data_IF_274172046624
#
_entry.id   IF_274172046624
#
_cell.length_a   1.000
_cell.length_b   1.000
_cell.length_c   1.000
_cell.angle_alpha   90.00
_cell.angle_beta   90.00
_cell.angle_gamma   90.00
#
_symmetry.space_group_name_H-M   'P 1'
#
loop_
_entity.id
_entity.type
_entity.pdbx_description
1 polymer ?
#
# COMPACT_ATOMS: atom_id res chain seq x y z
N UNK A 1 11.28 -30.01 -36.80
CA UNK A 1 11.16 -30.55 -35.30
C UNK A 1 11.83 -28.93 -34.62
N UNK A 2 10.41 -28.15 -34.67
CA UNK A 2 10.80 -26.49 -34.24
C UNK A 2 10.09 -25.59 -34.96
N UNK A 3 8.72 -25.49 -34.09
CA UNK A 3 7.62 -24.63 -34.89
C UNK A 3 6.64 -25.30 -33.58
N UNK A 4 6.81 -24.30 -32.32
CA UNK A 4 5.61 -23.79 -31.73
C UNK A 4 5.99 -23.39 -30.19
N UNK A 5 6.11 -22.25 -30.03
CA UNK A 5 6.29 -21.83 -29.09
C UNK A 5 6.47 -19.85 -28.56
N UNK A 6 5.06 -19.98 -30.13
CA UNK A 6 4.95 -17.97 -30.09
C UNK A 6 3.20 -18.52 -30.19
N UNK A 7 2.88 -18.34 -28.98
CA UNK A 7 1.29 -17.75 -28.92
C UNK A 7 0.79 -18.40 -27.03
N UNK A 8 0.83 -17.23 -25.83
CA UNK A 8 0.83 -17.28 -24.97
C UNK A 8 0.66 -16.45 -23.93
N UNK A 9 0.87 -15.00 -24.46
CA UNK A 9 0.76 -13.79 -24.06
C UNK A 9 -0.60 -12.85 -24.28
N UNK A 10 -1.43 -13.36 -25.13
CA UNK A 10 -2.34 -12.44 -25.65
C UNK A 10 -3.68 -13.33 -25.18
N UNK A 11 -3.86 -12.17 -24.09
CA UNK A 11 -5.68 -12.64 -23.06
C UNK A 11 -5.09 -13.00 -22.13
N UNK A 12 -3.71 -12.96 -21.17
CA UNK A 12 -4.32 -12.90 -19.47
C UNK A 12 -4.69 -12.19 -18.88
N UNK A 13 -4.43 -12.16 -17.37
CA UNK A 13 -5.83 -11.89 -16.67
C UNK A 13 -4.87 -11.55 -15.07
N UNK A 14 -5.69 -10.38 -15.29
CA UNK A 14 -5.21 -9.37 -13.81
C UNK A 14 -6.02 -10.31 -12.51
N UNK A 15 -5.37 -10.77 -11.92
CA UNK A 15 -6.24 -10.86 -10.64
C UNK A 15 -5.30 -10.09 -8.86
N UNK A 16 -6.58 -9.41 -8.73
CA UNK A 16 -6.31 -8.26 -7.70
C UNK A 16 -6.60 -9.03 -6.65
N UNK A 17 -5.73 -9.07 -5.42
CA UNK A 17 -6.65 -9.81 -4.40
C UNK A 17 -6.34 -8.83 -3.06
N UNK A 18 -7.29 -9.31 -2.17
CA UNK A 18 -6.94 -8.60 -0.80
C UNK A 18 -6.87 -9.57 0.64
N UNK A 19 -6.70 -9.28 1.46
CA UNK A 19 -7.20 -10.28 2.77
C UNK A 19 -8.29 -9.72 3.29
N UNK A 20 -9.41 -10.81 3.87
CA UNK A 20 -10.75 -10.38 4.83
C UNK A 20 -9.57 -11.01 6.11
N UNK A 21 -9.13 -9.94 6.58
CA UNK A 21 -8.96 -9.80 8.15
C UNK A 21 -10.41 -10.26 8.92
N UNK A 22 -9.95 -11.94 9.68
CA UNK A 22 -10.75 -12.05 10.58
C UNK A 22 -10.82 -10.79 11.72
N UNK A 23 -12.31 -10.84 12.20
CA UNK A 23 -12.67 -9.42 13.41
C UNK A 23 -11.85 -9.38 14.31
N UNK A 24 -10.77 -8.44 14.33
CA UNK A 24 -10.19 -7.62 15.32
C UNK A 24 -11.45 -6.18 15.62
N UNK A 25 -11.24 -6.36 16.78
CA UNK A 25 -12.43 -4.86 17.21
C UNK A 25 -11.72 -3.43 16.91
N UNK A 26 -11.87 -3.02 16.10
CA UNK A 26 -11.39 -1.57 15.52
C UNK A 26 -12.05 -1.42 14.02
N UNK A 27 -13.42 -1.09 14.22
CA UNK A 27 -14.06 -0.63 12.52
C UNK A 27 -13.36 0.68 11.81
N UNK A 28 -12.27 0.79 12.36
CA UNK A 28 -12.13 2.51 11.59
C UNK A 28 -11.08 2.54 10.84
N UNK A 29 -10.51 1.57 10.21
CA UNK A 29 -9.50 1.37 9.40
C UNK A 29 -9.18 0.12 8.22
N UNK A 30 -10.05 0.32 7.00
CA UNK A 30 -10.05 -0.81 6.43
C UNK A 30 -9.34 0.32 4.83
N UNK A 31 -7.96 -0.03 5.05
CA UNK A 31 -7.03 -0.43 3.82
C UNK A 31 -6.73 -1.32 3.29
N UNK A 32 -7.62 -1.25 2.39
CA UNK A 32 -7.62 -2.16 1.25
C UNK A 32 -6.17 -2.65 0.37
N UNK A 33 -5.00 -3.21 1.14
CA UNK A 33 -4.02 -3.25 1.06
C UNK A 33 -4.24 -4.78 -0.20
N UNK A 34 -4.39 -4.10 -1.69
CA UNK A 34 -4.64 -4.93 -3.17
C UNK A 34 -3.16 -5.47 -3.54
N UNK A 35 -3.03 -6.58 -3.37
CA UNK A 35 -1.98 -7.23 -4.16
C UNK A 35 -2.35 -7.76 -5.46
N UNK A 36 -1.30 -8.08 -6.39
CA UNK A 36 -2.14 -9.10 -7.53
C UNK A 36 -0.75 -9.91 -7.93
N UNK A 37 -1.46 -11.16 -8.61
CA UNK A 37 -1.02 -12.46 -9.04
C UNK A 37 -1.60 -12.20 -10.85
N UNK A 38 -0.71 -12.79 -11.86
CA UNK A 38 -1.29 -13.10 -13.19
C UNK A 38 -1.74 -14.47 -13.09
N UNK A 39 -2.94 -14.79 -13.94
CA UNK A 39 -3.48 -15.90 -14.04
C UNK A 39 -3.88 -15.93 -16.10
N UNK A 40 -4.12 -17.33 -16.33
CA UNK A 40 -4.31 -17.81 -17.60
C UNK A 40 -5.24 -16.48 -18.33
N UNK A 41 -5.81 -16.84 -19.78
CA UNK A 41 -6.59 -16.19 -20.23
C UNK A 41 -8.02 -16.92 -19.70
N UNK A 42 -8.45 -18.03 -19.10
CA UNK A 42 -9.45 -18.44 -18.61
C UNK A 42 -8.96 -18.91 -16.99
N UNK A 43 -9.59 -17.94 -16.13
CA UNK A 43 -8.83 -18.06 -15.05
C UNK A 43 -9.62 -19.02 -14.40
N UNK A 44 -9.39 -19.74 -13.44
CA UNK A 44 -9.58 -21.15 -12.26
C UNK A 44 -9.80 -21.13 -11.00
N UNK A 45 -10.23 -20.95 -10.06
CA UNK A 45 -9.93 -21.07 -8.47
C UNK A 45 -8.60 -22.20 -8.39
N UNK A 46 -8.63 -23.26 -9.08
CA UNK A 46 -7.30 -24.16 -9.19
C UNK A 46 -6.39 -23.42 -9.83
N UNK A 47 -6.26 -22.94 -10.51
CA UNK A 47 -5.11 -22.49 -11.06
C UNK A 47 -4.68 -21.17 -9.73
N UNK A 48 -5.70 -20.25 -9.39
CA UNK A 48 -5.88 -19.34 -8.21
C UNK A 48 -4.83 -19.99 -7.34
N UNK A 49 -5.66 -20.77 -6.72
CA UNK A 49 -4.99 -21.68 -5.21
C UNK A 49 -3.35 -21.75 -5.76
N UNK A 50 -3.00 -22.72 -6.77
CA UNK A 50 -1.78 -23.22 -7.27
C UNK A 50 -0.46 -21.67 -7.50
N UNK A 51 -1.22 -20.74 -7.81
CA UNK A 51 -0.31 -19.25 -7.93
C UNK A 51 -0.50 -18.81 -7.04
N UNK A 52 -1.41 -18.98 -5.87
CA UNK A 52 -1.31 -18.26 -4.85
C UNK A 52 -0.12 -18.01 -3.52
N UNK A 53 0.69 -16.84 -3.54
CA UNK A 53 2.17 -16.66 -2.84
C UNK A 53 1.90 -17.35 -1.52
N UNK A 54 1.01 -17.38 -0.52
CA UNK A 54 1.28 -17.97 0.68
C UNK A 54 0.31 -19.53 1.21
N UNK A 55 1.03 -19.67 2.32
CA UNK A 55 0.93 -21.31 2.54
C UNK A 55 -0.32 -21.39 3.49
N UNK A 56 -1.12 -22.63 3.63
CA UNK A 56 -2.28 -22.61 4.12
C UNK A 56 -3.44 -22.84 3.64
N UNK A 57 -4.37 -22.96 4.34
CA UNK A 57 -5.78 -22.93 3.70
C UNK A 57 -6.45 -21.46 3.71
N UNK A 58 -6.87 -21.33 2.01
CA UNK A 58 -7.49 -20.51 1.71
C UNK A 58 -9.25 -20.34 1.06
N UNK A 59 -9.95 -19.56 1.55
CA UNK A 59 -11.14 -19.39 0.78
C UNK A 59 -11.23 -18.30 0.30
N UNK A 60 -11.72 -18.51 -1.27
CA UNK A 60 -11.91 -16.95 -2.15
C UNK A 60 -13.41 -16.61 -2.80
N UNK A 61 -13.24 -15.34 -2.45
CA UNK A 61 -14.94 -14.77 -2.96
C UNK A 61 -14.36 -14.16 -3.87
N UNK A 62 -15.02 -13.98 -5.00
CA UNK A 62 -15.09 -12.95 -5.97
C UNK A 62 -15.90 -12.03 -6.58
N UNK A 63 -15.18 -10.60 -6.41
CA UNK A 63 -16.06 -9.65 -6.93
C UNK A 63 -17.31 -9.73 -8.36
N UNK A 64 -18.27 -9.86 -8.40
CA UNK A 64 -19.01 -9.90 -9.11
C UNK A 64 -19.77 -8.76 -9.50
N UNK A 65 -19.88 -7.92 -10.67
CA UNK A 65 -21.04 -6.81 -10.79
C UNK A 65 -21.94 -7.15 -11.46
N UNK A 66 -23.09 -6.51 -10.58
CA UNK A 66 -24.29 -6.68 -11.38
C UNK A 66 -24.99 -5.90 -11.94
N UNK A 67 -25.00 -6.28 -12.97
CA UNK A 67 -25.63 -5.37 -14.36
C UNK A 67 -27.38 -5.34 -14.35
N UNK A 68 -27.73 -4.80 -13.75
CA UNK A 68 -29.00 -4.80 -13.53
C UNK A 68 -29.39 -3.31 -12.77
N UNK A 69 -30.45 -1.94 -13.29
CA UNK A 69 -31.19 -0.90 -13.10
C UNK A 69 -30.24 0.17 -12.69
N UNK A 70 -30.48 1.53 -13.11
CA UNK A 70 -30.05 2.81 -13.36
C UNK A 70 -29.96 3.52 -11.69
N UNK A 71 -28.62 3.37 -11.18
CA UNK A 71 -28.32 4.14 -10.53
C UNK A 71 -26.99 3.33 -9.58
N UNK A 72 -25.66 3.72 -9.58
CA UNK A 72 -24.41 2.88 -9.06
C UNK A 72 -23.40 1.79 -9.71
N UNK A 73 -22.49 1.08 -9.29
CA UNK A 73 -21.96 -0.23 -9.49
C UNK A 73 -22.05 -1.13 -8.25
N UNK A 74 -23.03 -1.79 -8.29
CA UNK A 74 -23.54 -2.53 -7.08
C UNK A 74 -22.72 -3.82 -7.93
N UNK A 75 -22.15 -4.55 -6.30
CA UNK A 75 -21.30 -5.60 -6.75
C UNK A 75 -22.00 -6.63 -5.45
N UNK A 76 -21.58 -7.81 -5.48
CA UNK A 76 -21.64 -8.94 -4.49
C UNK A 76 -19.86 -9.67 -4.50
N UNK A 77 -20.17 -10.35 -3.82
CA UNK A 77 -19.04 -11.07 -3.50
C UNK A 77 -19.46 -13.19 -3.52
N UNK A 78 -19.07 -13.54 -4.73
CA UNK A 78 -19.29 -14.95 -4.87
C UNK A 78 -18.56 -15.63 -4.23
N UNK A 79 -18.70 -16.98 -3.10
CA UNK A 79 -17.69 -18.04 -3.05
C UNK A 79 -17.35 -18.70 -3.99
N UNK A 80 -16.41 -18.74 -3.76
CA UNK A 80 -15.51 -20.02 -4.90
C UNK A 80 -15.45 -20.97 -4.70
N UNK A 81 -16.03 -22.43 -4.84
CA UNK A 81 -16.10 -23.68 -4.31
C UNK A 81 -15.44 -24.56 -5.29
N UNK A 82 -16.38 -24.19 -6.28
CA UNK A 82 -15.92 -25.64 -7.74
C UNK A 82 -14.12 -24.88 -8.15
N UNK A 83 -13.53 -25.87 -7.89
CA UNK A 83 -11.93 -25.88 -8.75
C UNK A 83 -11.48 -25.52 -10.05
N UNK A 84 -12.21 -26.26 -10.68
CA UNK A 84 -12.38 -25.79 -12.08
C UNK A 84 -13.41 -24.89 -12.84
N UNK A 85 -14.11 -24.28 -12.06
CA UNK A 85 -15.38 -23.49 -12.97
C UNK A 85 -14.24 -22.32 -13.28
N UNK A 86 -14.60 -21.76 -14.43
CA UNK A 86 -13.81 -20.59 -15.20
C UNK A 86 -14.17 -19.27 -14.52
N UNK A 87 -13.54 -18.72 -13.65
CA UNK A 87 -14.04 -17.58 -13.29
C UNK A 87 -14.51 -16.28 -14.44
N UNK A 88 -15.85 -15.29 -14.00
CA UNK A 88 -16.14 -14.13 -14.86
C UNK A 88 -15.27 -12.81 -14.77
N UNK A 89 -14.62 -13.13 -16.00
CA UNK A 89 -13.52 -11.60 -15.75
C UNK A 89 -14.08 -10.30 -16.25
N UNK A 90 -13.76 -9.11 -15.69
CA UNK A 90 -14.38 -8.17 -16.11
C UNK A 90 -13.09 -7.18 -16.82
N UNK A 91 -13.67 -5.75 -17.44
CA UNK A 91 -12.94 -5.19 -17.94
C UNK A 91 -12.76 -4.01 -17.57
N UNK A 92 -11.28 -3.60 -17.28
CA UNK A 92 -11.15 -2.51 -15.87
C UNK A 92 -10.96 -1.18 -17.19
N UNK A 93 -10.83 0.22 -16.66
CA UNK A 93 -10.92 1.53 -16.95
C UNK A 93 -9.77 1.68 -18.39
N UNK A 94 -8.86 1.16 -18.59
CA UNK A 94 -7.35 0.92 -19.69
C UNK A 94 -7.67 -0.49 -20.22
N UNK A 95 -9.23 -1.08 -20.19
CA UNK A 95 -9.62 -2.13 -21.54
C UNK A 95 -8.94 -3.72 -21.13
N UNK A 96 -8.39 -3.48 -20.07
CA UNK A 96 -7.11 -5.09 -19.54
C UNK A 96 -8.05 -5.79 -19.06
N UNK A 97 -7.63 -6.83 -18.83
CA UNK A 97 -8.94 -8.16 -18.19
C UNK A 97 -8.46 -8.07 -16.88
N UNK A 98 -9.50 -7.81 -15.66
CA UNK A 98 -9.10 -8.17 -14.05
C UNK A 98 -10.34 -8.84 -13.11
N UNK A 99 -9.68 -9.52 -12.34
CA UNK A 99 -11.12 -9.82 -11.72
C UNK A 99 -10.30 -9.59 -10.33
N UNK A 100 -11.39 -9.50 -9.46
CA UNK A 100 -11.01 -8.89 -7.95
C UNK A 100 -11.13 -10.01 -7.04
N UNK A 101 -10.43 -10.73 -5.93
CA UNK A 101 -10.51 -11.88 -5.05
C UNK A 101 -10.51 -11.13 -3.56
N UNK A 102 -11.16 -11.31 -2.98
CA UNK A 102 -11.61 -11.40 -1.60
C UNK A 102 -10.75 -12.52 -1.00
N UNK A 103 -9.95 -13.29 -0.27
CA UNK A 103 -8.87 -14.25 0.80
C UNK A 103 -9.08 -13.79 2.21
N UNK A 104 -9.66 -15.31 2.44
CA UNK A 104 -10.16 -15.31 3.63
C UNK A 104 -9.15 -16.74 4.51
N UNK A 105 -8.18 -16.31 5.10
CA UNK A 105 -7.30 -17.69 5.59
C UNK A 105 -8.61 -18.39 6.79
N UNK A 106 -8.50 -19.90 6.43
CA UNK A 106 -8.78 -20.56 7.30
C UNK A 106 -8.19 -21.61 8.16
N UNK A 107 -6.41 -22.27 7.75
CA UNK A 107 -5.89 -22.32 8.69
C UNK A 107 -4.43 -22.09 8.32
N UNK A 108 -3.57 -22.27 9.23
CA UNK A 108 -2.20 -22.09 8.93
C UNK A 108 -1.33 -23.25 8.59
N UNK A 109 -1.97 -24.63 8.84
CA UNK A 109 -0.92 -26.03 8.77
C UNK A 109 -1.36 -26.60 7.39
N UNK A 110 -0.81 -27.64 6.85
CA UNK A 110 -0.87 -27.77 5.82
C UNK A 110 -1.53 -29.24 6.46
N UNK A 111 -2.94 -29.06 5.77
CA UNK A 111 -3.14 -30.87 6.12
C UNK A 111 -2.82 -31.56 5.59
N UNK A 112 -1.87 -32.53 6.41
CA UNK A 112 -1.43 -33.72 5.63
C UNK A 112 -2.76 -34.89 5.37
N UNK A 113 -2.84 -34.90 4.12
CA UNK A 113 -4.07 -35.76 3.59
C UNK A 113 -3.81 -37.66 3.75
N UNK A 114 -3.12 -38.06 5.35
CA UNK A 114 -2.76 -39.00 5.57
C UNK A 114 -2.98 -39.65 6.83
N UNK A 115 -3.74 -39.47 7.97
CA UNK A 115 -4.64 -39.54 8.93
C UNK A 115 -5.83 -38.94 9.24
N UNK A 116 -6.86 -39.59 9.23
CA UNK A 116 -7.89 -40.09 10.72
C UNK A 116 -9.16 -40.45 9.71
N UNK A 117 -9.51 -41.67 8.86
CA UNK A 117 -10.87 -41.98 8.84
C UNK A 117 -11.91 -42.48 9.95
N UNK A 118 -12.20 -41.39 10.34
CA UNK A 118 -13.28 -41.61 11.72
C UNK A 118 -14.10 -40.58 12.78
N UNK A 119 -14.29 -39.76 12.19
CA UNK A 119 -15.29 -38.42 12.73
C UNK A 119 -16.45 -38.30 11.56
N UNK A 120 -17.73 -38.58 11.35
CA UNK A 120 -18.89 -37.86 10.17
C UNK A 120 -19.24 -37.21 11.81
N UNK A 121 -19.35 -35.68 11.35
CA UNK A 121 -20.16 -34.76 12.29
C UNK A 121 -20.32 -33.58 11.15
N UNK A 122 -21.40 -33.24 11.26
CA UNK A 122 -22.64 -32.38 10.44
C UNK A 122 -21.89 -31.70 9.16
N UNK A 123 -22.07 -31.51 8.26
CA UNK A 123 -21.66 -30.65 7.28
C UNK A 123 -23.17 -30.20 6.79
N UNK A 124 -23.49 -29.49 8.07
CA UNK A 124 -24.54 -28.39 8.31
C UNK A 124 -23.85 -27.23 8.20
N UNK A 125 -24.52 -25.91 6.98
CA UNK A 125 -24.68 -24.84 7.36
C UNK A 125 -23.84 -24.17 8.04
N UNK A 126 -22.75 -23.71 8.16
CA UNK A 126 -21.98 -22.49 8.79
C UNK A 126 -23.06 -21.38 8.84
N UNK A 127 -24.26 -21.39 9.32
CA UNK A 127 -24.68 -19.76 9.41
C UNK A 127 -24.82 -19.30 10.33
N UNK A 128 -23.86 -17.65 9.62
CA UNK A 128 -23.21 -16.98 10.66
C UNK A 128 -23.95 -16.02 11.42
N UNK A 129 -24.14 -15.78 12.42
CA UNK A 129 -25.24 -15.22 12.61
C UNK A 129 -25.75 -13.49 12.48
N UNK A 130 -25.11 -13.39 11.67
CA UNK A 130 -25.46 -12.01 11.11
C UNK A 130 -26.90 -11.33 10.92
N UNK A 131 -27.97 -12.03 9.96
CA UNK A 131 -28.82 -12.16 9.51
C UNK A 131 -30.00 -11.26 10.72
N UNK A 132 -30.14 -11.56 12.00
CA UNK A 132 -30.89 -11.37 12.97
C UNK A 132 -30.22 -10.00 13.44
N UNK A 133 -29.21 -9.20 13.32
CA UNK A 133 -28.99 -7.83 13.38
C UNK A 133 -29.47 -6.91 12.24
N UNK A 134 -29.20 -7.26 11.40
CA UNK A 134 -29.83 -6.41 9.76
C UNK A 134 -31.59 -6.31 9.84
N UNK A 135 -31.86 -7.63 10.21
CA UNK A 135 -33.23 -7.64 10.38
C UNK A 135 -34.07 -6.71 11.26
N UNK A 136 -33.19 -6.41 12.38
CA UNK A 136 -33.74 -5.38 13.38
C UNK A 136 -33.34 -3.82 13.19
N UNK A 137 -32.40 -3.48 12.51
CA UNK A 137 -31.46 -2.58 11.87
C UNK A 137 -32.77 -1.47 10.83
N UNK A 138 -33.82 -2.63 10.13
CA UNK A 138 -34.36 -2.49 9.13
C UNK A 138 -35.87 -2.19 9.94
N UNK A 139 -36.11 -2.67 10.85
CA UNK A 139 -37.33 -2.59 10.91
C UNK A 139 -37.32 -1.22 12.54
N UNK A 140 -36.20 -1.00 13.57
CA UNK A 140 -35.73 0.15 13.96
C UNK A 140 -35.89 1.66 13.03
N UNK A 141 -36.32 1.53 11.85
CA UNK A 141 -35.78 2.59 10.94
C UNK A 141 -36.95 2.61 10.18
N UNK A 142 -37.51 2.19 9.99
CA UNK A 142 -39.16 2.03 9.90
C UNK A 142 -40.30 2.54 10.43
N UNK A 143 -40.03 2.49 11.95
CA UNK A 143 -40.57 2.87 13.17
C UNK A 143 -40.91 4.23 12.99
N UNK A 144 -39.13 4.99 13.30
CA UNK A 144 -39.29 6.35 13.37
C UNK A 144 -39.90 7.75 12.53
N UNK A 145 -40.58 7.13 11.16
CA UNK A 145 -41.79 8.30 10.32
C UNK A 145 -43.07 7.84 10.47
N UNK A 146 -43.59 7.43 11.58
CA UNK A 146 -45.25 7.55 11.55
C UNK A 146 -45.49 8.06 12.77
N UNK A 147 -45.48 9.36 13.49
CA UNK A 147 -46.24 9.99 14.64
C UNK A 147 -45.36 11.54 14.28
N UNK A 148 -45.70 12.47 14.51
CA UNK A 148 -47.61 13.11 14.14
C UNK A 148 -47.40 14.33 13.58
N UNK A 149 -48.23 14.47 12.45
CA UNK A 149 -49.65 14.16 12.66
C UNK A 149 -50.64 15.30 12.25
N UNK A 150 -50.99 15.87 10.85
CA UNK A 150 -51.68 16.93 10.29
C UNK A 150 -51.41 18.50 10.40
N UNK A 151 -51.75 19.65 9.71
CA UNK A 151 -52.47 19.39 8.32
C UNK A 151 -51.84 21.03 7.66
N UNK A 152 -52.28 21.62 6.55
CA UNK A 152 -52.72 21.42 5.25
C UNK A 152 -52.38 22.10 4.07
N UNK A 153 -53.30 21.68 2.72
CA UNK A 153 -53.84 22.43 1.57
C UNK A 153 -52.58 23.29 0.85
N UNK A 154 -52.05 23.00 -0.32
CA UNK A 154 -52.08 23.32 -1.92
C UNK A 154 -51.08 24.18 -1.99
N UNK A 155 -50.45 24.67 -3.17
CA UNK A 155 -50.65 24.67 -4.43
C UNK A 155 -49.59 24.27 -5.18
N UNK A 156 -50.38 24.53 -6.79
CA UNK A 156 -49.20 23.61 -7.87
C UNK A 156 -47.68 24.53 -7.96
N UNK A 157 -47.03 23.94 -8.43
CA UNK A 157 -46.14 24.25 -9.79
C UNK A 157 -44.85 23.60 -9.48
N UNK A 158 -44.33 23.00 -11.03
CA UNK A 158 -43.47 22.34 -11.68
C UNK A 158 -43.03 23.77 -13.35
N UNK A 159 -41.09 23.83 -13.12
CA UNK A 159 -40.55 22.41 -12.69
C UNK A 159 -39.33 22.81 -12.98
N UNK A 160 -38.01 22.69 -12.66
CA UNK A 160 -36.51 22.39 -13.41
C UNK A 160 -35.65 22.99 -12.53
N UNK A 161 -34.56 22.67 -12.45
CA UNK A 161 -33.01 23.21 -12.00
C UNK A 161 -32.63 23.66 -10.78
N UNK A 162 -32.43 22.16 -9.60
CA UNK A 162 -31.08 22.53 -8.82
C UNK A 162 -31.63 21.33 -7.93
N UNK A 163 -30.51 20.03 -9.04
CA UNK A 163 -30.07 18.76 -8.22
C UNK A 163 -28.98 18.25 -8.47
N UNK A 164 -28.04 18.94 -8.15
CA UNK A 164 -27.07 17.63 -8.13
C UNK A 164 -25.60 18.58 -7.15
N UNK A 165 -25.65 19.56 -6.04
CA UNK A 165 -25.01 19.64 -4.78
C UNK A 165 -25.52 19.31 -3.51
N UNK A 166 -26.64 18.19 -3.43
CA UNK A 166 -26.88 18.00 -2.10
C UNK A 166 -26.27 16.09 -1.70
N UNK A 167 -25.83 15.46 -2.79
CA UNK A 167 -24.98 14.35 -2.30
C UNK A 167 -23.60 14.30 -1.91
N UNK A 168 -22.94 15.22 -2.46
CA UNK A 168 -22.12 15.96 -1.84
C UNK A 168 -21.59 16.30 -0.11
N UNK A 169 -22.06 16.48 0.75
CA UNK A 169 -22.83 17.33 1.31
C UNK A 169 -22.86 16.12 2.53
N UNK A 170 -23.16 15.45 2.08
CA UNK A 170 -23.42 14.37 3.67
C UNK A 170 -21.98 13.58 3.41
N UNK A 171 -21.47 13.56 2.70
CA UNK A 171 -19.97 12.29 2.33
C UNK A 171 -19.11 13.62 3.05
N UNK A 172 -19.12 14.64 2.84
CA UNK A 172 -18.15 15.58 3.57
C UNK A 172 -18.37 16.16 5.31
N UNK A 173 -19.15 15.35 5.48
CA UNK A 173 -19.79 15.48 7.02
C UNK A 173 -18.95 14.29 8.11
N UNK A 174 -19.18 12.87 7.22
CA UNK A 174 -18.26 12.00 7.65
C UNK A 174 -17.08 12.22 8.40
N UNK A 175 -16.36 12.60 6.74
CA UNK A 175 -14.92 12.70 6.95
C UNK A 175 -14.50 13.80 8.18
N UNK A 176 -15.42 14.68 8.28
CA UNK A 176 -14.70 16.01 9.35
C UNK A 176 -14.79 15.40 10.36
N UNK A 177 -15.93 14.68 10.56
CA UNK A 177 -16.14 14.01 12.09
C UNK A 177 -15.00 12.89 12.54
N UNK A 178 -14.83 12.23 11.61
CA UNK A 178 -13.52 11.43 11.94
C UNK A 178 -12.41 12.09 12.11
N UNK A 179 -11.93 13.12 11.73
CA UNK A 179 -10.97 13.99 11.96
C UNK A 179 -10.48 14.51 13.09
N UNK A 180 -11.73 15.78 13.38
CA UNK A 180 -11.99 16.11 14.82
C UNK A 180 -11.65 15.40 15.98
N UNK A 181 -12.03 13.74 15.52
CA UNK A 181 -12.19 12.72 17.22
C UNK A 181 -10.98 12.67 17.88
N UNK A 182 -10.02 12.64 17.23
CA UNK A 182 -8.41 11.91 17.50
C UNK A 182 -7.16 13.14 17.78
N UNK A 183 -7.49 14.56 17.05
CA UNK A 183 -6.98 15.60 17.54
C UNK A 183 -6.81 16.46 18.04
N UNK A 184 -7.02 16.94 19.58
CA UNK A 184 -7.63 17.54 20.24
C UNK A 184 -6.52 18.49 20.81
N UNK A 185 -5.41 17.81 20.93
CA UNK A 185 -4.23 18.37 21.48
C UNK A 185 -3.18 19.44 20.66
N UNK A 186 -3.24 19.23 19.71
CA UNK A 186 -2.27 19.91 19.06
C UNK A 186 -2.52 21.63 17.81
N UNK A 187 -1.93 22.54 18.01
CA UNK A 187 -2.25 23.84 17.23
C UNK A 187 -1.76 23.66 15.91
N UNK A 188 -0.66 22.35 15.76
CA UNK A 188 -0.76 22.02 14.26
C UNK A 188 -1.75 21.34 13.52
N UNK A 189 -2.94 20.72 14.44
CA UNK A 189 -4.00 19.99 13.69
C UNK A 189 -4.81 21.34 13.18
N UNK A 190 -4.87 22.12 13.93
CA UNK A 190 -5.91 23.62 13.71
C UNK A 190 -5.13 24.25 12.29
N UNK A 191 -4.13 23.91 12.10
CA UNK A 191 -3.27 24.53 11.10
C UNK A 191 -3.35 23.79 9.75
N UNK A 192 -3.26 22.21 9.72
CA UNK A 192 -3.38 21.44 8.62
C UNK A 192 -5.02 21.12 8.52
N UNK A 193 -5.72 21.67 9.78
CA UNK A 193 -7.56 21.68 8.94
C UNK A 193 -7.48 22.81 7.89
N UNK A 194 -7.22 24.03 8.68
CA UNK A 194 -7.31 25.37 7.75
C UNK A 194 -6.56 25.58 6.46
N UNK A 195 -4.96 25.18 6.12
CA UNK A 195 -4.50 24.84 5.16
C UNK A 195 -5.62 24.10 4.33
N UNK A 196 -5.33 22.41 4.49
CA UNK A 196 -6.17 21.51 3.63
C UNK A 196 -7.70 22.17 3.04
N UNK A 197 -8.62 22.96 4.09
CA UNK A 197 -9.67 23.27 3.13
C UNK A 197 -9.63 23.98 2.28
N UNK A 198 -8.89 24.94 2.30
CA UNK A 198 -8.53 25.69 1.09
C UNK A 198 -7.73 25.01 -0.19
N UNK A 199 -7.53 24.16 -0.15
CA UNK A 199 -6.39 23.32 -0.96
C UNK A 199 -7.34 22.54 -1.71
N UNK A 200 -8.42 21.96 -1.16
CA UNK A 200 -9.56 20.87 -1.78
C UNK A 200 -10.23 21.63 -2.97
N UNK A 201 -10.75 22.89 -2.31
CA UNK A 201 -10.95 23.69 -3.50
C UNK A 201 -10.73 23.99 -5.35
N UNK A 202 -9.11 23.75 -4.26
CA UNK A 202 -8.31 24.27 -5.54
C UNK A 202 -7.71 22.94 -6.86
N UNK A 203 -7.69 21.86 -5.61
CA UNK A 203 -7.42 20.75 -6.77
C UNK A 203 -9.05 20.38 -7.49
N UNK A 204 -9.90 20.41 -6.97
CA UNK A 204 -11.63 20.86 -7.99
C UNK A 204 -11.08 21.97 -8.94
N UNK A 205 -10.65 22.65 -8.77
CA UNK A 205 -10.55 23.75 -10.07
C UNK A 205 -9.56 23.65 -11.15
N UNK A 206 -8.58 22.57 -10.54
CA UNK A 206 -7.77 22.77 -11.13
C UNK A 206 -7.55 21.84 -12.76
N UNK A 207 -8.44 21.28 -12.76
CA UNK A 207 -8.85 20.43 -14.34
C UNK A 207 -8.71 21.48 -15.63
N UNK A 208 -8.30 22.83 -15.94
CA UNK A 208 -8.29 23.45 -16.55
C UNK A 208 -6.91 24.63 -16.88
N UNK A 209 -5.94 24.05 -16.88
CA UNK A 209 -4.80 25.22 -16.94
C UNK A 209 -3.20 24.02 -16.79
N UNK A 210 -2.50 24.28 -18.36
CA UNK A 210 -1.60 23.54 -18.78
C UNK A 210 -0.32 23.98 -17.21
N UNK A 211 -0.46 24.29 -16.10
CA UNK A 211 0.71 24.25 -15.47
C UNK A 211 1.52 22.90 -15.28
N UNK A 212 2.63 22.91 -15.75
CA UNK A 212 4.31 21.46 -15.34
C UNK A 212 4.18 21.14 -14.15
N UNK A 213 3.92 22.15 -13.15
CA UNK A 213 3.57 22.25 -11.84
C UNK A 213 2.12 21.72 -11.24
N UNK A 214 1.84 20.58 -10.46
CA UNK A 214 1.09 20.72 -10.04
C UNK A 214 0.10 20.22 -8.38
N UNK A 215 -0.33 20.84 -7.87
CA UNK A 215 -0.42 20.03 -6.18
C UNK A 215 -0.15 18.60 -6.39
N UNK A 216 0.16 17.62 -5.24
CA UNK A 216 -0.39 16.56 -4.78
C UNK A 216 -2.22 16.05 -5.23
N UNK A 217 -2.51 15.04 -5.91
CA UNK A 217 -3.67 14.21 -6.25
C UNK A 217 -4.00 13.93 -4.90
N UNK A 218 -5.37 13.74 -4.89
CA UNK A 218 -5.95 13.07 -3.62
C UNK A 218 -5.74 11.11 -3.63
N UNK A 219 -4.81 10.37 -4.33
CA UNK A 219 -4.27 9.48 -4.29
C UNK A 219 -2.53 9.63 -3.83
N UNK A 220 -2.20 10.65 -4.46
CA UNK A 220 -1.04 10.78 -3.89
C UNK A 220 -0.93 11.48 -2.60
N UNK A 221 -1.66 12.06 -2.24
CA UNK A 221 -1.92 12.95 -0.82
C UNK A 221 -1.92 11.70 0.19
N UNK A 222 -3.16 10.71 -0.24
CA UNK A 222 -3.32 9.28 0.74
C UNK A 222 -1.56 8.57 1.11
N UNK A 223 -1.15 8.54 0.22
CA UNK A 223 0.10 7.71 0.02
C UNK A 223 0.92 8.59 0.72
N UNK A 224 1.56 9.91 0.74
CA UNK A 224 1.82 11.06 1.27
C UNK A 224 1.67 10.81 3.29
N UNK A 225 0.53 10.88 3.41
CA UNK A 225 -0.30 10.86 4.63
C UNK A 225 0.55 9.58 5.55
N UNK A 226 0.18 8.30 5.07
CA UNK A 226 0.64 7.16 5.43
C UNK A 226 2.78 7.22 6.08
N UNK A 227 2.86 7.91 4.42
CA UNK A 227 4.67 8.02 4.96
C UNK A 227 5.17 8.97 5.80
N UNK A 228 4.22 9.78 6.16
CA UNK A 228 4.49 10.79 7.21
C UNK A 228 4.03 10.20 8.63
N UNK A 229 3.02 9.21 8.40
CA UNK A 229 2.66 8.24 9.63
C UNK A 229 3.91 7.46 10.05
N UNK A 230 4.49 6.97 9.00
CA UNK A 230 5.91 6.10 9.43
C UNK A 230 6.90 6.29 9.94
N UNK A 231 7.21 7.62 9.11
CA UNK A 231 7.65 8.80 9.57
C UNK A 231 8.30 9.13 10.75
N UNK A 232 6.89 9.20 11.72
CA UNK A 232 6.72 9.58 12.79
C UNK A 232 6.53 8.65 14.49
N UNK A 233 6.13 7.53 13.39
CA UNK A 233 5.91 6.29 14.31
C UNK A 233 6.91 5.58 15.08
N UNK A 234 7.36 5.43 15.96
CA UNK A 234 8.50 4.88 16.85
C UNK A 234 8.24 3.37 16.79
N UNK A 235 9.12 2.77 16.71
CA UNK A 235 9.12 0.96 16.60
C UNK A 235 9.09 0.89 18.14
N UNK A 236 8.41 0.28 18.25
CA UNK A 236 8.41 -1.47 19.79
C UNK A 236 8.23 -2.46 19.54
N UNK A 237 9.36 -3.18 20.20
CA UNK A 237 8.88 -4.56 20.25
C UNK A 237 7.68 -5.37 20.68
N UNK A 238 7.21 -4.68 21.60
CA UNK A 238 5.21 -5.20 21.51
C UNK A 238 4.28 -4.92 20.50
N UNK A 239 4.57 -3.89 19.47
CA UNK A 239 4.35 -4.08 18.47
C UNK A 239 4.53 -5.34 17.48
N UNK A 240 3.80 -6.29 17.28
CA UNK A 240 3.74 -7.20 15.98
C UNK A 240 4.19 -7.15 14.49
N UNK A 241 3.67 -5.72 14.54
CA UNK A 241 3.52 -5.62 13.03
C UNK A 241 5.58 -5.07 12.88
N UNK A 242 5.98 -4.79 13.75
CA UNK A 242 7.50 -3.95 13.54
C UNK A 242 7.73 -4.87 13.76
N UNK A 243 7.77 -5.63 14.80
CA UNK A 243 8.93 -7.43 14.48
C UNK A 243 8.10 -8.29 13.32
N UNK A 244 7.17 -8.35 12.82
CA UNK A 244 7.52 -8.95 11.35
C UNK A 244 8.12 -8.08 10.43
N UNK A 245 8.11 -6.78 10.28
CA UNK A 245 9.34 -5.72 9.69
C UNK A 245 10.72 -6.34 9.89
N UNK A 246 10.74 -6.53 11.06
CA UNK A 246 12.28 -7.32 11.39
C UNK A 246 12.38 -8.46 10.99
N UNK A 247 11.04 -9.54 11.41
CA UNK A 247 11.90 -10.70 11.01
C UNK A 247 11.67 -10.90 9.38
N UNK A 248 11.24 -10.38 8.16
CA UNK A 248 11.05 -10.16 7.46
C UNK A 248 12.35 -9.82 6.56
N UNK A 249 13.21 -8.56 7.59
CA UNK A 249 14.48 -8.17 7.08
C UNK A 249 15.53 -9.10 7.67
N UNK A 250 15.57 -9.97 8.56
CA UNK A 250 16.20 -10.78 9.21
C UNK A 250 16.51 -12.25 8.03
N UNK A 251 15.15 -12.74 7.56
CA UNK A 251 15.21 -14.25 6.70
C UNK A 251 15.73 -13.63 5.95
N UNK A 252 15.85 -12.71 5.35
CA UNK A 252 16.81 -12.47 3.84
C UNK A 252 18.57 -12.39 4.03
N UNK A 253 19.01 -12.28 4.83
CA UNK A 253 20.04 -12.94 5.36
C UNK A 253 20.58 -14.08 6.09
N UNK A 254 19.54 -14.39 7.06
CA UNK A 254 19.59 -16.13 7.50
C UNK A 254 18.39 -16.35 7.55
N UNK A 255 18.81 -17.43 6.26
CA UNK A 255 17.39 -18.44 5.66
C UNK A 255 17.38 -19.38 6.69
N UNK A 256 15.88 -19.59 7.31
CA UNK A 256 15.71 -20.36 8.44
C UNK A 256 16.02 -20.06 9.53
N UNK A 257 17.16 -19.01 10.15
CA UNK A 257 16.88 -18.86 11.29
C UNK A 257 15.73 -17.89 12.30
N UNK A 258 15.75 -18.63 13.70
CA UNK A 258 14.50 -17.69 14.31
C UNK A 258 15.34 -16.33 14.39
N UNK A 259 14.13 -15.74 14.36
CA UNK A 259 14.40 -13.94 14.49
C UNK A 259 15.22 -14.08 16.04
N UNK A 260 16.22 -12.96 16.01
CA UNK A 260 16.80 -12.43 17.33
C UNK A 260 16.16 -11.15 17.58
N UNK A 261 15.70 -10.20 18.24
CA UNK A 261 15.29 -9.10 18.03
C UNK A 261 16.24 -8.31 18.84
N UNK A 262 17.27 -9.04 19.20
CA UNK A 262 18.97 -8.04 19.44
C UNK A 262 19.71 -9.15 19.67
N UNK A 263 21.38 -9.08 19.28
CA UNK A 263 22.07 -9.49 19.13
C UNK A 263 23.07 -8.94 17.75
N UNK A 264 24.32 -10.17 17.78
CA UNK A 264 25.34 -10.11 17.17
C UNK A 264 24.96 -9.89 15.40
N UNK A 265 23.93 -10.99 14.83
CA UNK A 265 23.21 -10.82 13.43
C UNK A 265 23.00 -9.63 12.96
N UNK A 266 22.97 -8.37 13.85
CA UNK A 266 22.48 -7.58 13.45
C UNK A 266 23.54 -6.07 13.21
N UNK A 267 25.13 -6.73 13.91
CA UNK A 267 26.02 -6.17 13.23
C UNK A 267 26.23 -6.55 11.73
N UNK A 268 25.98 -7.28 11.01
CA UNK A 268 26.17 -8.23 9.56
C UNK A 268 25.59 -6.28 8.78
N UNK A 269 23.99 -5.90 9.50
CA UNK A 269 23.49 -5.03 8.71
C UNK A 269 24.22 -3.57 9.03
N UNK A 270 24.99 -3.16 9.50
CA UNK A 270 25.76 -2.37 10.45
C UNK A 270 24.96 -1.85 11.36
N UNK A 271 24.23 -2.17 11.97
CA UNK A 271 24.10 -1.76 13.66
C UNK A 271 25.11 -2.18 14.85
N UNK A 272 25.19 -0.75 15.01
CA UNK A 272 26.31 -0.91 16.02
C UNK A 272 26.47 -1.63 17.73
N UNK A 273 24.92 -1.30 18.37
CA UNK A 273 24.51 -1.75 19.63
C UNK A 273 23.58 -3.30 19.22
N UNK A 274 23.98 -3.83 18.34
CA UNK A 274 23.27 -5.16 18.35
C UNK A 274 21.40 -5.33 18.12
N UNK A 275 20.28 -3.41 18.15
CA UNK A 275 19.37 -3.06 18.38
C UNK A 275 18.50 -2.49 17.71
N UNK A 276 18.07 -2.97 16.30
CA UNK A 276 17.44 -2.51 15.34
C UNK A 276 15.98 -1.72 15.63
N UNK A 277 15.93 -1.80 17.01
CA UNK A 277 14.90 -1.33 17.12
C UNK A 277 15.35 0.28 17.94
N UNK A 278 16.43 -0.01 18.30
CA UNK A 278 16.70 1.67 19.37
C UNK A 278 17.61 2.16 18.16
N UNK A 279 18.16 1.69 16.95
CA UNK A 279 18.77 2.94 16.37
C UNK A 279 18.16 3.47 14.81
N UNK A 280 17.07 2.46 14.53
CA UNK A 280 16.04 2.59 13.24
C UNK A 280 15.21 3.82 13.86
N UNK A 281 15.36 3.67 15.25
CA UNK A 281 13.86 4.36 16.01
C UNK A 281 12.50 4.90 15.40
N UNK A 282 12.42 4.30 13.93
CA UNK A 282 10.81 4.99 13.39
C UNK A 282 10.78 4.26 12.46
N UNK A 283 9.71 3.45 11.99
CA UNK A 283 9.17 2.56 11.10
C UNK A 283 9.04 2.61 9.89
N UNK A 284 9.55 3.87 9.15
CA UNK A 284 10.04 4.05 7.83
C UNK A 284 11.22 3.98 7.41
N UNK A 285 12.29 4.15 8.01
CA UNK A 285 13.42 3.47 7.65
C UNK A 285 13.65 1.77 7.67
N UNK A 286 12.73 1.42 8.61
CA UNK A 286 12.66 -0.34 8.06
C UNK A 286 11.43 -1.07 7.07
N UNK A 287 10.60 0.12 6.86
CA UNK A 287 10.11 -0.20 5.70
C UNK A 287 10.72 0.11 4.24
N UNK A 288 11.65 0.66 4.47
CA UNK A 288 12.59 1.27 3.20
C UNK A 288 13.79 -0.24 2.85
N UNK A 289 14.26 -0.50 3.82
CA UNK A 289 14.94 -1.49 4.55
C UNK A 289 14.53 -2.77 3.84
N UNK A 290 12.73 -3.01 4.61
CA UNK A 290 12.57 -4.50 4.06
C UNK A 290 12.08 -4.30 2.55
N UNK A 291 11.68 -3.27 2.15
CA UNK A 291 11.22 -2.98 0.37
C UNK A 291 12.55 -3.61 -0.23
N UNK A 292 13.82 -2.81 -0.05
CA UNK A 292 14.94 -3.11 -1.12
C UNK A 292 15.44 -4.53 -1.11
N UNK A 293 15.24 -5.02 0.40
CA UNK A 293 15.73 -6.45 0.64
C UNK A 293 14.78 -7.87 -0.43
N UNK A 294 13.78 -7.10 0.39
CA UNK A 294 12.37 -8.32 -0.82
C UNK A 294 12.43 -8.44 -2.55
N UNK A 295 12.33 -6.76 -2.50
CA UNK A 295 12.28 -6.49 -4.28
C UNK A 295 13.09 -6.28 -5.05
N UNK A 296 14.44 -6.17 -4.26
CA UNK A 296 15.58 -5.75 -5.02
C UNK A 296 16.71 -6.57 -4.60
N UNK A 297 16.51 -7.68 -4.08
CA UNK A 297 17.58 -9.20 -3.17
C UNK A 297 18.54 -9.11 -4.14
N UNK A 298 18.74 -8.78 -4.99
CA UNK A 298 19.83 -9.00 -6.01
C UNK A 298 20.93 -8.18 -6.31
N UNK A 299 20.44 -6.68 -5.77
CA UNK A 299 21.56 -6.17 -5.30
C UNK A 299 21.64 -5.88 -4.08
N UNK A 300 20.40 -5.91 -3.12
CA UNK A 300 20.60 -5.48 -1.87
C UNK A 300 21.52 -6.68 -1.07
N UNK A 301 21.79 -7.50 -1.65
CA UNK A 301 22.61 -9.18 -0.72
C UNK A 301 24.12 -8.62 -1.29
N UNK A 302 24.43 -8.40 -2.56
CA UNK A 302 25.82 -8.02 -2.71
C UNK A 302 26.23 -6.83 -2.45
N UNK A 303 25.51 -5.46 -2.19
CA UNK A 303 25.84 -4.70 -1.41
C UNK A 303 25.78 -5.46 0.21
N UNK A 304 25.30 -5.30 0.77
CA UNK A 304 25.19 -6.23 2.18
C UNK A 304 26.53 -6.56 2.62
N UNK A 305 26.55 -7.44 1.57
CA UNK A 305 28.07 -8.48 1.45
C UNK A 305 29.35 -7.55 1.62
N UNK A 306 29.37 -6.78 0.42
CA UNK A 306 30.69 -6.06 0.26
C UNK A 306 30.56 -5.04 1.90
N UNK A 307 29.64 -4.31 2.38
CA UNK A 307 29.96 -3.57 3.40
C UNK A 307 30.03 -4.53 4.64
N UNK A 308 29.47 -5.81 5.07
CA UNK A 308 29.39 -6.63 6.27
C UNK A 308 31.08 -6.90 6.28
N UNK A 309 31.85 -6.39 5.77
CA UNK A 309 33.25 -7.54 5.76
C UNK A 309 34.19 -5.69 6.29
N UNK A 310 34.43 -6.20 7.75
CA UNK A 310 35.04 -4.88 8.29
C UNK A 310 36.57 -4.12 7.49
N UNK A 311 36.25 -3.28 7.68
CA UNK A 311 37.20 -2.50 6.43
C UNK A 311 37.36 -0.75 6.66
N UNK A 312 38.29 0.04 6.30
CA UNK A 312 38.38 1.48 6.23
C UNK A 312 37.62 1.71 5.03
N UNK A 313 36.95 0.99 4.18
CA UNK A 313 35.99 1.37 3.24
C UNK A 313 34.77 0.76 3.37
N UNK A 314 34.33 0.45 4.64
CA UNK A 314 33.29 0.14 4.95
C UNK A 314 32.07 0.64 5.44
N UNK A 315 30.66 0.71 4.75
CA UNK A 315 30.07 2.07 5.84
C UNK A 315 28.67 1.39 6.20
N UNK A 316 28.53 1.63 8.01
CA UNK A 316 27.22 0.81 8.35
C UNK A 316 25.73 1.00 7.54
N UNK A 317 25.82 -0.16 7.05
CA UNK A 317 24.34 -0.53 5.60
C UNK A 317 23.01 0.10 5.97
N UNK A 318 22.75 -0.40 7.15
CA UNK A 318 21.31 -0.09 7.49
C UNK A 318 21.18 0.84 8.05
N UNK A 319 22.59 2.34 8.93
CA UNK A 319 22.34 3.62 9.21
C UNK A 319 22.24 4.23 7.77
N UNK A 320 23.43 3.89 7.22
CA UNK A 320 22.90 4.37 6.03
C UNK A 320 21.81 4.80 5.00
N UNK A 321 21.15 3.63 4.72
CA UNK A 321 20.10 3.30 4.53
C UNK A 321 18.31 4.06 5.80
N UNK A 322 18.78 4.08 6.82
CA UNK A 322 18.39 5.00 6.80
C UNK A 322 18.27 6.87 7.06
N UNK A 323 19.26 7.10 6.93
CA UNK A 323 19.62 8.14 6.56
C UNK A 323 19.44 8.79 5.02
N UNK A 324 19.20 7.70 4.24
CA UNK A 324 18.90 8.00 2.82
C UNK A 324 17.23 8.09 2.82
N UNK A 325 16.89 7.02 3.62
CA UNK A 325 14.92 7.57 4.25
C UNK A 325 14.88 8.04 4.06
N UNK A 326 15.58 9.10 5.14
CA UNK A 326 15.23 10.78 5.61
C UNK A 326 15.21 11.83 4.86
N UNK A 327 16.76 11.37 4.26
CA UNK A 327 16.85 12.12 2.73
C UNK A 327 15.50 12.41 1.57
N UNK A 328 15.20 11.12 1.43
CA UNK A 328 14.25 10.68 0.51
C UNK A 328 12.74 11.82 0.62
N UNK A 329 12.75 11.46 2.47
CA UNK A 329 11.56 11.69 2.39
C UNK A 329 11.51 13.80 2.52
N UNK A 330 13.08 14.43 3.02
CA UNK A 330 12.88 16.02 3.15
C UNK A 330 13.11 16.13 1.81
N UNK A 331 13.41 15.54 0.92
CA UNK A 331 13.05 15.84 -0.60
C UNK A 331 11.61 16.45 -0.91
N UNK A 332 10.70 15.00 -0.11
CA UNK A 332 9.30 15.26 -0.37
C UNK A 332 8.66 15.95 0.61
N UNK A 333 9.34 16.53 1.28
CA UNK A 333 8.71 17.77 2.46
C UNK A 333 7.83 17.00 3.63
N UNK A 334 8.36 15.23 3.49
CA UNK A 334 6.99 14.93 5.03
C UNK A 334 7.25 15.34 5.94
N UNK A 335 8.49 15.99 6.96
CA UNK A 335 8.35 15.81 8.34
C UNK A 335 7.37 16.81 8.81
N UNK A 336 7.37 17.89 8.20
CA UNK A 336 6.48 18.74 8.16
C UNK A 336 4.72 18.77 7.22
N UNK A 337 4.76 18.12 6.71
CA UNK A 337 3.73 18.25 5.60
C UNK A 337 3.67 19.59 4.75
N UNK A 338 4.88 19.56 4.37
CA UNK A 338 5.15 20.63 3.14
C UNK A 338 4.86 20.17 1.86
N UNK A 339 4.70 18.81 1.82
CA UNK A 339 4.12 17.94 0.29
C UNK A 339 2.80 18.23 -0.07
N UNK A 340 1.65 18.90 0.84
CA UNK A 340 0.44 18.60 1.06
C UNK A 340 0.02 20.15 0.21
N UNK A 341 0.56 21.02 -0.11
CA UNK A 341 0.45 22.19 -0.96
C UNK A 341 1.64 22.46 -2.02
N UNK A 342 2.39 21.65 -1.55
CA UNK A 342 3.47 22.02 -2.59
C UNK A 342 3.61 21.89 -4.08
N UNK A 343 3.38 22.50 -5.17
CA UNK A 343 2.93 22.40 -6.52
C UNK A 343 4.55 22.07 -7.31
N UNK A 344 4.08 20.80 -7.77
CA UNK A 344 5.38 19.85 -8.36
C UNK A 344 5.37 18.97 -9.68
N UNK A 345 5.91 18.81 -10.50
CA UNK A 345 5.65 17.92 -11.47
C UNK A 345 5.30 16.75 -11.24
N UNK A 346 6.26 16.01 -10.33
CA UNK A 346 6.88 14.80 -10.11
C UNK A 346 5.12 13.92 -9.26
N UNK A 347 4.47 14.32 -8.76
CA UNK A 347 3.40 13.89 -7.75
C UNK A 347 2.67 12.72 -7.90
N UNK A 348 2.32 12.67 -9.32
CA UNK A 348 1.36 11.87 -10.12
C UNK A 348 2.42 10.18 -9.85
N UNK A 349 3.88 10.32 -9.63
CA UNK A 349 4.63 8.92 -9.33
C UNK A 349 3.91 8.65 -7.94
N UNK A 350 3.73 9.19 -7.36
CA UNK A 350 3.04 8.88 -5.46
C UNK A 350 1.38 8.33 -5.93
N UNK A 351 1.08 8.50 -6.74
CA UNK A 351 -0.47 7.52 -6.88
C UNK A 351 0.15 6.33 -6.66
N UNK A 352 1.17 5.69 -6.69
CA UNK A 352 1.52 4.39 -6.61
C UNK A 352 1.99 4.59 -5.37
N UNK A 353 1.52 3.55 -4.53
CA UNK A 353 2.10 3.06 -2.99
C UNK A 353 3.52 2.70 -3.17
N UNK A 354 3.95 1.98 -3.53
CA UNK A 354 5.42 1.20 -3.78
C UNK A 354 6.82 2.20 -4.21
N UNK A 355 6.23 4.01 -4.88
CA UNK A 355 7.03 4.81 -5.68
C UNK A 355 7.90 5.30 -4.75
N UNK A 356 7.78 5.47 -3.17
CA UNK A 356 8.52 6.18 -2.38
C UNK A 356 9.71 5.08 -2.22
N UNK A 357 9.73 3.58 -1.90
CA UNK A 357 10.32 2.76 -1.76
C UNK A 357 11.31 2.24 -3.08
N UNK A 358 10.70 2.37 -4.03
CA UNK A 358 11.94 2.71 -5.37
C UNK A 358 12.40 3.73 -5.66
N UNK A 359 12.09 4.88 -5.04
CA UNK A 359 13.06 6.56 -4.81
C UNK A 359 13.93 5.68 -3.82
N UNK A 360 14.03 5.65 -2.98
CA UNK A 360 14.45 4.97 -1.96
C UNK A 360 15.72 3.94 -2.46
N UNK A 361 15.33 3.01 -2.86
CA UNK A 361 15.68 1.85 -3.51
C UNK A 361 17.01 2.28 -4.63
N UNK A 362 16.58 3.30 -5.60
CA UNK A 362 17.36 4.19 -6.60
C UNK A 362 18.48 4.86 -5.72
N UNK A 363 18.23 6.16 -4.92
CA UNK A 363 18.95 6.89 -3.81
C UNK A 363 20.17 5.76 -3.31
N UNK A 364 19.27 4.73 -2.46
CA UNK A 364 20.76 3.76 -1.68
C UNK A 364 21.72 3.26 -2.96
N UNK A 365 21.11 2.87 -3.74
CA UNK A 365 21.81 2.29 -4.86
C UNK A 365 22.83 3.51 -5.46
N UNK A 366 22.88 4.53 -5.22
CA UNK A 366 23.42 5.80 -5.98
C UNK A 366 24.25 6.15 -4.95
N UNK A 367 24.24 5.69 -3.58
CA UNK A 367 24.98 5.75 -2.48
C UNK A 367 26.18 5.07 -2.67
N UNK A 368 26.05 4.17 -2.72
CA UNK A 368 26.72 2.82 -2.84
C UNK A 368 28.02 2.99 -3.94
N UNK A 369 27.20 3.32 -4.79
CA UNK A 369 27.88 3.80 -6.54
C UNK A 369 28.84 4.83 -6.02
N UNK A 370 28.71 5.80 -5.55
CA UNK A 370 29.01 7.03 -4.92
C UNK A 370 30.11 6.93 -4.13
N UNK A 371 29.67 5.81 -2.90
CA UNK A 371 30.99 5.14 -2.27
C UNK A 371 32.39 4.61 -2.76
N UNK A 372 31.69 3.60 -3.39
CA UNK A 372 32.60 2.42 -4.26
C UNK A 372 33.45 2.84 -5.49
N UNK A 373 32.93 4.59 -5.85
CA UNK A 373 33.98 5.42 -6.52
C UNK A 373 35.11 6.01 -6.31
N UNK A 374 34.45 6.90 -4.94
CA UNK A 374 35.19 7.57 -3.84
C UNK A 374 35.72 7.51 -2.30
N UNK A 375 35.92 6.43 -2.02
CA UNK A 375 36.01 5.31 -0.88
C UNK A 375 37.56 5.90 -0.51
N UNK A 376 38.47 5.77 -1.84
CA UNK A 376 39.68 6.45 -1.61
C UNK A 376 39.70 7.45 -1.57
N UNK A 377 39.06 8.58 -1.65
CA UNK A 377 39.33 10.43 -1.85
C UNK A 377 38.23 10.97 -0.65
N UNK A 378 37.02 10.54 -0.18
CA UNK A 378 37.15 10.64 1.00
C UNK A 378 35.90 9.41 1.69
N UNK A 379 35.80 9.39 2.63
CA UNK A 379 35.04 8.26 3.56
C UNK A 379 33.89 8.88 4.45
N UNK A 380 33.51 10.30 4.33
CA UNK A 380 32.70 10.73 5.17
C UNK A 380 31.34 10.80 4.18
N UNK A 381 30.58 10.00 4.99
CA UNK A 381 28.92 9.68 4.45
C UNK A 381 28.10 10.86 4.18
N UNK A 382 28.68 12.25 4.91
CA UNK A 382 28.10 13.47 4.57
C UNK A 382 28.28 13.53 3.19
N UNK A 383 29.30 13.48 2.66
CA UNK A 383 29.52 14.09 1.20
C UNK A 383 28.86 13.44 0.06
N UNK A 384 28.69 11.62 0.26
CA UNK A 384 28.01 10.70 -1.08
C UNK A 384 26.36 11.33 -0.42
N UNK A 385 25.82 11.40 0.93
CA UNK A 385 24.14 11.69 0.97
C UNK A 385 24.09 13.35 -0.08
N UNK A 386 25.07 14.50 0.13
CA UNK A 386 25.08 15.27 -0.67
C UNK A 386 24.52 14.89 -2.25
N UNK A 387 25.72 13.97 -2.28
CA UNK A 387 25.34 13.70 -4.07
C UNK A 387 23.96 13.19 -4.17
N UNK A 388 23.74 11.96 -3.52
CA UNK A 388 22.30 11.33 -3.33
C UNK A 388 20.95 12.55 -3.68
N UNK A 389 21.45 12.87 -2.71
CA UNK A 389 20.30 14.49 -2.67
C UNK A 389 19.87 15.00 -3.87
N UNK A 390 21.45 15.58 -4.45
CA UNK A 390 21.43 16.48 -5.97
C UNK A 390 20.88 15.61 -7.02
N UNK A 391 21.67 14.07 -6.51
CA UNK A 391 20.86 12.97 -7.77
C UNK A 391 19.72 12.70 -8.02
N UNK A 392 18.92 12.39 -6.68
CA UNK A 392 17.23 12.40 -6.51
C UNK A 392 16.74 13.43 -6.83
N UNK A 393 17.16 14.31 -6.93
CA UNK A 393 16.56 15.79 -6.99
C UNK A 393 16.45 16.07 -8.81
N UNK A 394 17.44 15.60 -9.37
CA UNK A 394 17.04 15.95 -10.86
C UNK A 394 16.29 15.00 -11.52
N UNK A 395 16.87 13.64 -10.65
CA UNK A 395 15.74 12.63 -11.11
C UNK A 395 13.98 13.14 -11.45
N UNK A 396 13.95 13.41 -9.71
CA UNK A 396 12.61 13.66 -9.56
C UNK A 396 12.05 15.50 -10.75
N UNK A 397 13.31 16.10 -10.94
CA UNK A 397 12.90 17.07 -12.07
C UNK A 397 12.89 16.98 -13.27
N UNK A 398 12.93 15.43 -13.96
CA UNK A 398 12.75 14.96 -14.98
C UNK A 398 10.81 14.19 -15.45
N UNK A 399 10.90 14.74 -14.16
CA UNK A 399 8.80 14.88 -13.85
C UNK A 399 8.54 13.01 -14.31
N UNK A 400 9.24 11.98 -13.63
CA UNK A 400 8.46 10.89 -13.67
C UNK A 400 7.13 10.89 -13.37
N UNK A 401 6.02 10.14 -14.02
CA UNK A 401 4.63 10.00 -14.39
C UNK A 401 4.21 8.63 -13.43
N UNK A 402 5.37 7.61 -13.76
CA UNK A 402 5.03 5.93 -12.91
C UNK A 402 6.48 5.68 -12.80
N UNK A 403 6.21 4.54 -12.02
CA UNK A 403 7.38 3.37 -11.46
C UNK A 403 8.48 3.14 -12.47
N UNK A 404 8.13 2.52 -13.85
CA UNK A 404 8.69 1.84 -14.75
C UNK A 404 10.07 3.26 -15.31
N UNK A 405 9.09 4.48 -15.25
CA UNK A 405 9.59 6.16 -15.79
C UNK A 405 10.91 6.54 -15.29
N UNK A 406 10.25 6.22 -13.50
CA UNK A 406 11.40 6.33 -12.67
C UNK A 406 12.60 5.45 -13.03
N UNK A 407 12.13 4.44 -12.83
CA UNK A 407 13.27 3.43 -13.40
C UNK A 407 14.19 4.09 -14.48
N UNK A 408 13.31 3.80 -15.55
CA UNK A 408 13.94 4.45 -16.60
C UNK A 408 15.12 5.47 -16.55
N UNK A 409 14.40 6.25 -16.52
CA UNK A 409 15.19 7.82 -15.93
C UNK A 409 16.81 7.76 -15.13
N UNK A 410 16.57 7.10 -14.11
CA UNK A 410 17.17 6.57 -13.11
C UNK A 410 18.46 5.79 -14.04
N UNK A 411 18.14 4.91 -14.61
CA UNK A 411 19.25 4.40 -15.40
C UNK A 411 19.76 5.33 -16.98
N UNK A 412 18.77 6.13 -17.15
CA UNK A 412 19.54 7.11 -18.31
C UNK A 412 20.87 7.60 -17.55
N UNK A 413 20.45 8.01 -16.13
CA UNK A 413 21.42 9.02 -15.46
C UNK A 413 22.14 8.53 -14.93
N UNK A 414 22.85 7.23 -14.58
CA UNK A 414 23.94 6.35 -13.85
C UNK A 414 24.79 6.02 -15.05
N UNK A 415 24.85 6.15 -16.63
CA UNK A 415 25.21 5.68 -17.85
C UNK A 415 25.52 7.05 -18.42
N UNK A 416 25.96 8.33 -17.54
CA UNK A 416 26.66 9.59 -18.10
C UNK A 416 28.14 9.48 -17.67
#
# INVERSE_FOLDING_TARGET
>A
MAQRYEDATDGAVLCRYFFQHMLVEDATVREECVSSILLSSEPTLGELRRKFPFEGQYHFRLQHVLTGGNKAASYCWLDLSEPHHVLPVTKNHSGGREIRVKVLQLSHEPQDDAADAGKQESRDLVDVPEDRQFAAYFRAHHHHKNSNGRESMQHQQSPQQQQQMQDVSSVLSGVKKALASKMKTSAMAQTIQKKSAKMWEKVVAGAAGGSVNMPPTAPALAQLAKLVGALKAPLYESNRDHVDLLNRLWVTCYDAQPLTLRGAGWEVFGFRYDDPLRELQFVLPLQCLVFFHEVHCNVALPILKDQSTPGPASYPYALVGAQVSFLVADLLQLKDGGCLGAERPFWRLFEDPIAFFELFSIAFRAFDQSWKMNSSKSTEIGAHLEYVAEFSQELLRRSPESVPALVEIAHQMQNW
#
